data_IF_071250201272
#
_entry.id   IF_071250201272
#
_cell.length_a   1.000
_cell.length_b   1.000
_cell.length_c   1.000
_cell.angle_alpha   90.00
_cell.angle_beta   90.00
_cell.angle_gamma   90.00
#
_symmetry.space_group_name_H-M   'P 1'
#
loop_
_entity.id
_entity.type
_entity.pdbx_description
1 polymer ?
#
# COMPACT_ATOMS: atom_id res chain seq x y z
N UNK A 1 7.21 11.65 4.26
CA UNK A 1 6.40 10.97 3.17
C UNK A 1 7.45 10.63 1.75
N UNK A 2 7.22 9.57 1.43
CA UNK A 2 8.17 8.78 0.54
C UNK A 2 7.18 8.76 -0.95
N UNK A 3 8.90 8.89 -2.15
CA UNK A 3 7.26 8.39 -3.33
C UNK A 3 8.74 7.56 -4.28
N UNK A 4 7.86 6.57 -4.78
CA UNK A 4 8.22 5.74 -5.45
C UNK A 4 8.91 6.09 -6.47
N UNK A 5 10.36 5.70 -6.83
CA UNK A 5 11.37 6.61 -7.65
C UNK A 5 10.69 5.65 -8.99
N UNK A 6 10.09 4.72 -9.17
CA UNK A 6 9.58 4.53 -10.97
C UNK A 6 8.28 5.03 -11.11
N UNK A 7 7.80 5.10 -9.90
CA UNK A 7 5.75 5.45 -10.00
C UNK A 7 6.12 6.67 -8.69
N UNK A 8 6.24 8.29 -9.94
CA UNK A 8 6.03 9.16 -8.39
C UNK A 8 4.57 9.38 -7.98
N UNK A 9 3.85 9.03 -8.76
CA UNK A 9 2.31 9.19 -8.50
C UNK A 9 2.04 8.22 -7.27
N UNK A 10 2.83 7.30 -6.54
CA UNK A 10 3.16 6.53 -5.15
C UNK A 10 3.64 6.83 -4.48
N UNK A 11 2.77 7.62 -3.17
CA UNK A 11 3.35 7.90 -2.24
C UNK A 11 2.92 6.85 -1.01
N UNK A 12 4.06 7.11 0.06
CA UNK A 12 4.05 6.58 1.59
C UNK A 12 4.35 7.38 2.55
N UNK A 13 3.46 7.26 3.50
CA UNK A 13 3.73 7.84 5.07
C UNK A 13 3.81 7.10 6.07
N UNK A 14 5.36 6.39 6.29
CA UNK A 14 5.08 5.41 7.06
C UNK A 14 4.82 6.11 8.45
N UNK A 15 4.67 5.38 9.59
CA UNK A 15 4.70 6.01 11.24
C UNK A 15 6.18 6.28 12.15
N UNK A 16 7.32 5.56 11.56
CA UNK A 16 8.70 5.84 11.64
C UNK A 16 9.17 5.08 10.35
N UNK A 17 10.67 5.07 10.28
CA UNK A 17 11.56 4.89 9.50
C UNK A 17 12.92 4.77 10.35
N UNK A 18 13.27 3.58 10.26
CA UNK A 18 14.41 3.28 11.14
C UNK A 18 15.62 3.34 10.15
N UNK A 19 16.91 3.90 9.96
CA UNK A 19 18.01 3.55 9.35
C UNK A 19 19.08 3.30 10.27
N UNK A 20 19.55 2.43 10.37
CA UNK A 20 20.86 1.92 10.86
C UNK A 20 21.62 1.17 9.89
N UNK A 21 23.08 1.42 9.78
CA UNK A 21 24.33 0.61 9.25
C UNK A 21 23.82 -0.70 8.37
N UNK A 22 23.32 -1.54 9.02
CA UNK A 22 22.99 -2.96 8.81
C UNK A 22 21.25 -3.22 8.72
N UNK A 23 20.37 -1.87 8.86
CA UNK A 23 18.76 -2.29 8.79
C UNK A 23 17.84 -1.10 8.58
N UNK A 24 17.28 -1.66 7.28
CA UNK A 24 16.45 -0.44 6.31
C UNK A 24 14.77 -0.93 6.99
N UNK A 25 14.40 -0.50 7.98
CA UNK A 25 12.82 -0.78 8.66
C UNK A 25 11.87 0.66 9.01
N UNK A 26 10.99 0.11 8.42
CA UNK A 26 9.60 0.37 8.04
C UNK A 26 9.26 0.31 9.68
N UNK A 27 8.39 1.33 10.26
CA UNK A 27 7.32 0.67 11.64
C UNK A 27 6.35 1.20 10.84
N UNK A 28 5.00 0.49 11.74
CA UNK A 28 3.34 0.36 11.47
C UNK A 28 3.12 0.18 12.78
N UNK A 29 2.19 1.49 13.25
CA UNK A 29 1.94 1.32 14.54
C UNK A 29 0.20 0.63 14.13
N UNK A 30 -0.46 -0.26 15.52
CA UNK A 30 -1.48 -0.54 15.41
C UNK A 30 -1.90 -0.91 16.67
N UNK A 31 -2.92 0.30 16.96
CA UNK A 31 -3.57 0.45 18.58
C UNK A 31 -4.34 -0.57 18.68
N UNK A 32 -4.17 -1.41 19.90
CA UNK A 32 -4.63 -2.46 20.39
C UNK A 32 -5.80 -2.05 21.12
N UNK A 33 -7.44 -2.61 20.80
CA UNK A 33 -8.38 -1.54 21.24
C UNK A 33 -9.05 -3.02 22.15
N UNK A 34 -8.80 -3.18 23.54
CA UNK A 34 -9.20 -4.00 24.50
C UNK A 34 -10.63 -4.26 24.71
N UNK A 35 -11.27 -3.61 23.88
CA UNK A 35 -12.75 -3.65 23.86
C UNK A 35 -13.48 -4.99 24.09
N UNK A 36 -12.87 -6.15 24.06
CA UNK A 36 -13.09 -7.57 24.35
C UNK A 36 -12.56 -8.22 25.82
N UNK A 37 -12.03 -7.10 26.36
CA UNK A 37 -11.28 -7.51 27.95
C UNK A 37 -10.51 -8.57 27.93
N UNK A 38 -10.19 -8.66 26.57
CA UNK A 38 -9.39 -10.17 26.19
C UNK A 38 -7.66 -9.68 26.08
N UNK A 39 -6.54 -10.68 26.39
CA UNK A 39 -5.13 -10.06 26.92
C UNK A 39 -4.95 -10.24 25.04
N UNK A 40 -4.06 -9.26 24.47
CA UNK A 40 -3.51 -8.83 23.32
C UNK A 40 -3.23 -10.59 22.40
N UNK A 41 -2.61 -11.24 23.50
CA UNK A 41 -2.61 -12.90 22.92
C UNK A 41 -3.41 -13.22 22.61
N UNK A 42 -4.75 -13.43 22.75
CA UNK A 42 -6.30 -14.09 22.45
C UNK A 42 -6.53 -13.36 21.22
N UNK A 43 -6.39 -11.97 20.95
CA UNK A 43 -7.04 -11.24 19.63
C UNK A 43 -6.20 -11.94 18.38
N UNK A 44 -4.93 -11.85 18.76
CA UNK A 44 -3.92 -12.53 17.74
C UNK A 44 -4.15 -13.64 17.47
N UNK A 45 -4.29 -14.64 18.26
CA UNK A 45 -4.24 -15.85 17.47
C UNK A 45 -5.61 -16.13 17.10
N UNK A 46 -6.77 -15.55 17.35
CA UNK A 46 -8.30 -15.27 16.64
C UNK A 46 -8.42 -14.86 15.25
N UNK A 47 -7.54 -13.76 15.51
CA UNK A 47 -7.90 -12.44 14.40
C UNK A 47 -6.51 -12.69 13.69
N UNK A 48 -5.57 -12.82 14.06
CA UNK A 48 -4.61 -12.75 12.87
C UNK A 48 -4.22 -14.63 12.49
N UNK A 49 -4.78 -15.15 12.94
CA UNK A 49 -4.33 -16.84 12.76
C UNK A 49 -2.76 -17.41 12.86
N UNK A 50 -2.57 -16.42 13.93
CA UNK A 50 -0.88 -16.29 14.34
C UNK A 50 -0.77 -17.20 15.31
N UNK A 51 -0.53 -18.21 15.49
CA UNK A 51 0.24 -18.97 16.92
C UNK A 51 1.23 -17.64 17.75
N UNK A 52 0.94 -16.99 18.41
CA UNK A 52 2.08 -16.28 19.11
C UNK A 52 2.45 -17.27 20.02
N UNK A 53 4.07 -17.33 20.43
CA UNK A 53 4.86 -18.11 21.20
C UNK A 53 5.29 -17.12 21.83
N UNK A 54 5.33 -17.16 23.44
CA UNK A 54 5.79 -16.22 24.11
C UNK A 54 7.10 -17.08 24.75
N UNK A 55 8.70 -15.84 24.35
CA UNK A 55 9.37 -16.52 25.12
C UNK A 55 9.65 -17.06 26.58
N UNK A 56 8.75 -16.84 27.38
CA UNK A 56 9.04 -17.04 28.90
C UNK A 56 7.65 -18.06 29.16
N UNK A 57 7.63 -19.17 28.56
CA UNK A 57 6.22 -20.51 28.70
C UNK A 57 7.22 -21.99 28.50
N UNK A 58 7.22 -22.40 29.38
CA UNK A 58 8.24 -23.40 29.48
C UNK A 58 7.71 -25.12 29.27
N UNK A 59 6.95 -24.84 28.51
CA UNK A 59 6.19 -26.07 27.99
C UNK A 59 5.64 -25.90 26.80
N UNK A 60 6.16 -25.46 25.79
CA UNK A 60 5.69 -25.84 24.01
C UNK A 60 7.01 -25.63 22.82
N UNK A 61 7.25 -27.35 22.42
CA UNK A 61 7.96 -27.30 21.25
C UNK A 61 8.39 -26.26 20.03
N UNK A 62 9.70 -25.65 20.13
CA UNK A 62 10.21 -25.20 19.01
C UNK A 62 10.06 -25.56 17.78
N UNK A 63 9.62 -25.23 16.62
CA UNK A 63 10.00 -25.65 15.02
C UNK A 63 10.23 -24.01 14.53
N UNK A 64 11.59 -23.71 14.17
CA UNK A 64 12.28 -22.45 13.69
C UNK A 64 11.35 -21.14 13.83
N UNK A 65 10.84 -20.68 15.24
CA UNK A 65 10.92 -19.25 15.72
C UNK A 65 10.38 -17.97 15.33
N UNK A 66 9.83 -18.23 14.35
CA UNK A 66 9.48 -17.07 13.22
C UNK A 66 7.50 -16.81 13.51
N UNK A 67 7.17 -15.86 14.28
CA UNK A 67 5.79 -15.58 13.94
C UNK A 67 5.79 -14.58 12.85
N UNK A 68 4.84 -15.22 11.88
CA UNK A 68 4.61 -14.78 10.49
C UNK A 68 3.08 -13.69 10.36
N UNK A 69 2.97 -12.54 9.91
CA UNK A 69 2.12 -11.87 9.96
C UNK A 69 1.20 -11.92 8.98
N UNK A 70 -0.17 -12.25 9.09
CA UNK A 70 -1.45 -13.19 8.20
C UNK A 70 -1.66 -12.47 7.01
N UNK A 71 -1.71 -12.59 6.06
CA UNK A 71 -2.19 -12.32 4.81
C UNK A 71 -3.55 -11.61 4.89
N UNK A 72 -3.88 -12.01 5.62
CA UNK A 72 -6.09 -11.98 5.88
C UNK A 72 -5.84 -10.53 6.61
N UNK A 73 -4.88 -10.18 7.29
CA UNK A 73 -5.26 -9.35 7.90
C UNK A 73 -5.13 -7.86 6.95
N UNK A 74 -6.20 -7.26 7.76
CA UNK A 74 -6.90 -5.78 6.72
C UNK A 74 -5.35 -4.68 6.18
N UNK A 75 -4.40 -4.99 7.58
CA UNK A 75 -3.13 -3.69 7.01
C UNK A 75 -1.79 -4.35 5.78
N UNK A 76 -2.60 -5.68 5.82
CA UNK A 76 -1.04 -6.76 5.71
C UNK A 76 -0.76 -6.32 3.98
N UNK A 77 -1.62 -5.82 2.71
CA UNK A 77 -1.25 -4.82 1.70
C UNK A 77 -0.90 -3.41 1.56
N UNK A 78 -1.50 -2.91 2.75
CA UNK A 78 -0.59 -1.89 3.03
C UNK A 78 0.59 -1.12 3.90
N UNK A 79 0.96 -2.71 4.24
CA UNK A 79 2.11 -2.49 5.14
C UNK A 79 3.06 -3.08 3.81
N UNK A 80 3.26 -3.90 3.30
CA UNK A 80 3.80 -4.45 1.99
C UNK A 80 4.22 -2.87 0.74
N UNK A 81 2.87 -2.48 0.71
CA UNK A 81 2.75 -1.15 -0.31
C UNK A 81 3.87 -0.19 0.43
N UNK A 82 3.77 0.35 1.24
CA UNK A 82 4.69 1.23 2.21
C UNK A 82 6.12 0.60 2.31
N UNK A 83 6.28 -0.39 2.25
CA UNK A 83 7.42 -0.73 2.27
C UNK A 83 8.28 -1.00 0.61
N UNK A 84 7.53 -0.89 0.09
CA UNK A 84 8.11 -0.89 -1.61
C UNK A 84 8.06 0.69 -1.78
N UNK A 85 7.38 1.48 -1.37
CA UNK A 85 7.58 2.76 -1.65
C UNK A 85 8.56 3.82 -0.96
N UNK A 86 8.74 2.84 0.28
CA UNK A 86 9.53 3.52 1.01
C UNK A 86 11.29 2.88 0.66
N UNK A 87 11.43 2.10 -0.25
CA UNK A 87 12.24 1.09 -0.29
C UNK A 87 12.95 0.67 1.15
N UNK A 88 11.80 0.00 1.66
CA UNK A 88 12.57 -1.04 2.96
C UNK A 88 11.95 -2.36 3.04
N UNK A 89 13.08 -3.01 3.06
CA UNK A 89 13.04 -4.90 3.08
C UNK A 89 12.07 -5.12 3.98
N UNK A 90 12.20 -4.50 5.32
CA UNK A 90 11.41 -5.16 6.39
C UNK A 90 10.69 -3.92 7.30
N UNK A 91 9.85 -4.46 8.14
CA UNK A 91 8.65 -3.43 8.35
C UNK A 91 8.36 -4.56 9.64
N UNK A 92 8.68 -3.12 11.04
CA UNK A 92 7.99 -3.59 12.70
C UNK A 92 6.86 -3.13 12.51
N UNK A 93 5.83 -4.09 13.00
CA UNK A 93 4.56 -3.58 13.18
C UNK A 93 4.02 -4.22 14.58
N UNK A 94 3.87 -2.66 15.22
CA UNK A 94 4.01 -2.85 16.39
C UNK A 94 2.45 -2.76 17.20
N UNK A 95 2.12 -3.45 17.65
CA UNK A 95 0.52 -3.62 18.53
C UNK A 95 0.56 -3.42 19.67
N UNK A 96 -0.02 -2.07 20.40
CA UNK A 96 0.55 -1.95 21.67
C UNK A 96 -1.44 -1.64 22.27
N UNK A 97 -1.08 -1.49 23.56
CA UNK A 97 -2.45 -1.29 24.29
C UNK A 97 -1.94 -0.55 25.60
N UNK A 98 -2.55 0.00 26.64
CA UNK A 98 -2.12 0.52 27.68
C UNK A 98 -0.64 -0.58 28.47
N UNK A 99 -1.18 -1.87 28.65
CA UNK A 99 -0.39 -3.01 29.32
C UNK A 99 0.28 -3.78 28.56
N UNK A 100 0.49 -4.03 27.57
CA UNK A 100 1.19 -5.04 26.49
C UNK A 100 1.39 -4.14 25.17
N UNK A 101 2.69 -4.43 24.92
CA UNK A 101 2.97 -4.64 23.46
C UNK A 101 3.90 -5.50 22.81
N UNK A 102 3.20 -6.28 21.22
CA UNK A 102 3.95 -6.64 20.98
C UNK A 102 4.30 -6.30 19.64
N UNK A 103 6.20 -6.56 18.82
CA UNK A 103 6.59 -6.68 17.70
C UNK A 103 6.20 -7.82 16.90
N UNK A 104 5.89 -7.36 15.79
CA UNK A 104 6.44 -8.79 14.67
C UNK A 104 7.10 -7.72 13.43
N UNK A 105 7.66 -9.03 12.98
CA UNK A 105 8.70 -8.82 11.97
C UNK A 105 8.06 -9.15 10.21
N UNK A 106 7.94 -8.27 9.49
CA UNK A 106 7.20 -8.44 8.49
C UNK A 106 8.43 -8.25 7.46
N UNK A 107 8.72 -8.86 6.51
CA UNK A 107 9.95 -8.98 4.85
C UNK A 107 9.03 -8.73 4.14
N UNK A 108 9.04 -7.62 3.36
CA UNK A 108 8.67 -7.30 2.18
C UNK A 108 8.53 -8.57 1.14
N UNK A 109 7.16 -8.25 0.37
CA UNK A 109 6.75 -9.14 -0.65
C UNK A 109 6.19 -8.14 -2.14
N UNK A 110 7.48 -8.31 -3.09
CA UNK A 110 7.22 -7.45 -3.93
C UNK A 110 6.23 -7.97 -5.04
N UNK A 111 5.87 -9.37 -5.10
CA UNK A 111 4.83 -10.20 -5.69
C UNK A 111 3.70 -9.56 -5.36
N UNK A 112 3.41 -8.54 -4.36
CA UNK A 112 2.29 -8.20 -3.39
C UNK A 112 1.33 -7.28 -5.16
N UNK A 113 2.77 -6.22 -5.00
CA UNK A 113 2.74 -4.73 -5.85
C UNK A 113 3.12 -5.33 -7.44
N UNK A 114 3.79 -6.29 -7.54
CA UNK A 114 3.40 -6.63 -9.17
C UNK A 114 2.78 -7.30 -9.71
N UNK A 115 2.31 -8.30 -8.99
CA UNK A 115 0.80 -9.46 -8.99
C UNK A 115 -0.35 -8.41 -9.26
N UNK A 116 -1.05 -7.71 -7.96
CA UNK A 116 -1.79 -7.07 -7.81
C UNK A 116 -2.13 -6.08 -8.49
N UNK A 117 -1.12 -5.63 -7.60
CA UNK A 117 -1.55 -3.89 -7.76
C UNK A 117 -1.16 -2.75 -9.07
N UNK A 118 0.06 -3.55 -9.26
CA UNK A 118 0.89 -2.14 -10.66
C UNK A 118 0.00 -2.05 -11.35
N UNK A 119 -0.99 -3.05 -12.34
CA UNK A 119 -1.70 -2.72 -13.54
C UNK A 119 -3.26 -1.78 -12.79
N UNK A 120 -3.91 -2.15 -11.84
CA UNK A 120 -4.85 -1.44 -11.34
C UNK A 120 -4.74 -0.12 -11.25
N UNK A 121 -3.58 0.26 -10.06
CA UNK A 121 -2.77 1.21 -10.09
C UNK A 121 -2.45 2.18 -11.23
N UNK A 122 -1.68 1.47 -12.15
CA UNK A 122 -1.44 2.51 -13.16
C UNK A 122 -2.62 3.16 -14.04
N UNK A 123 -3.62 2.30 -14.01
CA UNK A 123 -4.95 2.40 -14.60
C UNK A 123 -5.26 3.68 -14.26
N UNK A 124 -5.78 3.63 -12.90
CA UNK A 124 -6.15 4.52 -11.96
C UNK A 124 -5.62 5.77 -12.16
N UNK A 125 -4.26 5.61 -12.20
CA UNK A 125 -3.44 6.80 -12.44
C UNK A 125 -3.84 7.53 -13.71
N UNK A 126 -3.31 6.79 -15.03
CA UNK A 126 -3.48 7.36 -16.57
C UNK A 126 -4.83 7.81 -16.50
N UNK A 127 -6.09 7.09 -16.13
CA UNK A 127 -7.67 7.44 -16.99
C UNK A 127 -8.09 7.98 -15.66
N UNK A 128 -8.19 8.38 -14.22
CA UNK A 128 -8.68 8.94 -13.47
C UNK A 128 -8.14 10.28 -13.02
N UNK A 129 -6.80 9.62 -12.15
CA UNK A 129 -5.74 10.90 -11.47
C UNK A 129 -5.00 12.06 -12.61
N UNK A 130 -4.69 11.54 -13.82
CA UNK A 130 -3.71 12.42 -14.65
C UNK A 130 -4.61 13.26 -15.20
N UNK A 131 -5.58 13.00 -16.03
CA UNK A 131 -7.01 13.96 -16.27
C UNK A 131 -7.50 14.94 -15.43
N UNK A 132 -7.83 15.01 -14.41
CA UNK A 132 -8.09 15.77 -13.26
C UNK A 132 -6.79 16.66 -12.78
N UNK A 133 -5.56 15.85 -13.27
CA UNK A 133 -4.67 17.28 -12.27
C UNK A 133 -4.00 17.72 -13.49
N UNK A 134 -4.10 17.35 -14.73
CA UNK A 134 -3.76 18.24 -16.00
C UNK A 134 -5.19 19.43 -16.24
N UNK A 135 -6.14 18.90 -16.52
CA UNK A 135 -7.58 19.78 -16.46
C UNK A 135 -8.56 18.75 -16.00
N UNK A 136 -8.80 19.23 -14.95
CA UNK A 136 -10.20 19.00 -13.87
C UNK A 136 -11.28 19.38 -14.09
N UNK A 137 -11.29 20.17 -15.40
CA UNK A 137 -12.77 20.81 -16.44
C UNK A 137 -12.80 20.04 -17.47
N UNK A 138 -11.51 19.04 -17.73
CA UNK A 138 -11.50 18.39 -19.02
C UNK A 138 -12.24 17.37 -18.37
N UNK A 139 -11.83 16.84 -17.49
CA UNK A 139 -12.30 15.84 -16.88
C UNK A 139 -13.73 15.36 -16.32
N UNK A 140 -14.43 16.26 -16.04
CA UNK A 140 -15.58 16.38 -15.68
C UNK A 140 -16.57 16.98 -17.10
N UNK A 141 -16.24 16.95 -18.22
CA UNK A 141 -16.83 17.42 -19.25
C UNK A 141 -17.63 18.95 -19.26
N UNK A 142 -16.23 19.83 -18.55
CA UNK A 142 -16.58 20.99 -18.39
C UNK A 142 -15.77 22.06 -19.26
N UNK A 143 -16.01 22.86 -19.88
CA UNK A 143 -15.35 23.71 -21.03
C UNK A 143 -14.07 24.36 -20.57
N UNK A 144 -13.28 23.88 -21.19
CA UNK A 144 -11.36 23.75 -20.35
C UNK A 144 -11.36 25.58 -20.91
N UNK A 145 -10.97 25.70 -19.36
CA UNK A 145 -10.82 27.67 -19.32
C UNK A 145 -9.35 27.92 -20.63
N UNK A 146 -10.00 28.68 -20.93
CA UNK A 146 -9.15 29.78 -21.84
C UNK A 146 -8.22 30.55 -20.96
N UNK A 147 -6.55 29.92 -21.29
CA UNK A 147 -5.50 30.05 -21.09
C UNK A 147 -4.36 29.68 -22.14
N UNK A 148 -4.50 30.20 -23.15
CA UNK A 148 -3.90 30.21 -24.77
C UNK A 148 -2.40 30.87 -24.36
N UNK A 149 -1.70 30.44 -23.06
CA UNK A 149 -0.37 30.60 -23.04
C UNK A 149 0.00 29.42 -22.55
N UNK A 150 1.52 28.58 -23.29
CA UNK A 150 2.33 27.60 -22.75
C UNK A 150 2.05 26.43 -22.93
N UNK A 151 1.00 25.91 -23.46
CA UNK A 151 1.04 24.15 -23.91
C UNK A 151 1.46 23.73 -24.88
N UNK A 152 2.36 24.42 -26.05
CA UNK A 152 2.81 24.06 -27.28
C UNK A 152 3.42 22.69 -27.01
N UNK A 153 3.80 22.10 -25.52
CA UNK A 153 4.17 21.11 -25.32
C UNK A 153 3.08 20.09 -25.12
N UNK A 154 2.17 19.98 -24.41
CA UNK A 154 1.42 19.33 -24.34
C UNK A 154 -0.01 18.96 -25.02
N UNK A 155 0.19 19.14 -26.18
CA UNK A 155 -1.52 19.01 -27.44
C UNK A 155 -0.81 17.88 -27.97
N UNK A 156 0.23 17.11 -27.63
CA UNK A 156 0.40 15.47 -28.54
C UNK A 156 0.17 14.43 -27.08
N UNK A 157 0.37 14.86 -26.08
CA UNK A 157 -0.36 13.56 -24.91
C UNK A 157 -1.79 13.75 -25.11
N UNK A 158 -2.66 14.64 -24.77
CA UNK A 158 -4.06 15.08 -25.14
C UNK A 158 -4.93 14.14 -26.36
N UNK A 159 -4.14 14.45 -27.30
CA UNK A 159 -4.54 13.82 -28.80
C UNK A 159 -4.47 12.36 -28.44
N UNK A 160 -2.60 11.12 -28.25
CA UNK A 160 -2.89 10.29 -27.88
C UNK A 160 -3.89 9.19 -27.04
N UNK A 161 -4.05 10.41 -25.71
CA UNK A 161 -5.27 9.82 -25.10
C UNK A 161 -6.87 9.50 -25.42
N UNK A 162 -6.97 10.88 -25.97
CA UNK A 162 -8.36 10.29 -27.19
C UNK A 162 -8.37 9.44 -28.30
N UNK A 163 -7.10 9.00 -28.94
CA UNK A 163 -6.92 8.35 -29.87
C UNK A 163 -7.18 6.65 -29.52
N UNK A 164 -6.36 6.75 -27.70
CA UNK A 164 -6.99 5.20 -27.44
C UNK A 164 -8.25 5.00 -26.94
N UNK A 165 -8.61 5.58 -26.52
CA UNK A 165 -10.01 5.70 -26.04
C UNK A 165 -11.07 5.42 -27.09
N UNK A 166 -10.88 5.91 -28.26
CA UNK A 166 -11.84 5.89 -29.53
C UNK A 166 -11.80 4.34 -29.91
N UNK A 167 -10.57 3.69 -29.49
CA UNK A 167 -10.80 1.98 -30.42
C UNK A 167 -11.13 0.98 -29.44
N UNK A 168 -11.86 1.36 -28.43
CA UNK A 168 -12.08 0.56 -27.72
C UNK A 168 -13.66 0.51 -27.13
N UNK A 169 -14.11 1.75 -27.32
CA UNK A 169 -15.81 1.49 -27.36
C UNK A 169 -16.73 0.77 -28.97
N UNK A 170 -16.21 0.44 -29.50
CA UNK A 170 -16.24 -0.23 -30.95
C UNK A 170 -16.31 -1.86 -31.19
N UNK A 171 -16.83 -2.56 -29.89
CA UNK A 171 -16.72 -4.07 -30.44
C UNK A 171 -16.82 -4.60 -29.17
N UNK A 172 -18.57 -5.00 -28.50
CA UNK A 172 -18.68 -6.24 -28.63
C UNK A 172 -20.46 -6.11 -27.75
N UNK A 173 -21.39 -5.47 -29.09
CA UNK A 173 -22.47 -6.08 -28.61
C UNK A 173 -23.01 -7.21 -29.33
N UNK A 174 -23.23 -8.48 -28.06
CA UNK A 174 -23.63 -9.59 -28.32
C UNK A 174 -24.82 -9.58 -29.13
N UNK A 175 -25.22 -10.90 -30.14
CA UNK A 175 -26.29 -11.01 -30.46
C UNK A 175 -26.01 -12.58 -29.99
#
# INVERSE_FOLDING_TARGET
MFVHHEFPWLTAIPEGSVNHSHSDVMVALVPFMEASGKKMKEYIKRKLHCPIYYPHDTKCRRINDTIKFSSFHPDYEKIHLNMLIANKSQCDVIFYSQDEILVLRVQQNETIFHGIYKNPLDEFYRYHLLPELVDSRAARGLPVRENTFRLRGKAHLLKALQSEQGNRFVGRVWK
#
